data_IF_668354472303
#
_entry.id   IF_668354472303
#
_cell.length_a   1.000
_cell.length_b   1.000
_cell.length_c   1.000
_cell.angle_alpha   90.00
_cell.angle_beta   90.00
_cell.angle_gamma   90.00
#
_symmetry.space_group_name_H-M   'P 1'
#
loop_
_entity.id
_entity.type
_entity.pdbx_description
1 polymer ?
#
# COMPACT_ATOMS: atom_id res chain seq x y z
N UNK A 1 25.41 -49.21 -12.19
CA UNK A 1 27.48 -48.96 -12.35
C UNK A 1 26.97 -47.78 -13.07
N UNK A 2 27.79 -46.72 -12.91
CA UNK A 2 28.33 -45.86 -13.27
C UNK A 2 27.93 -44.63 -14.87
N UNK A 3 27.56 -43.34 -14.64
CA UNK A 3 27.14 -42.11 -14.92
C UNK A 3 27.61 -42.02 -16.25
N UNK A 4 27.23 -41.23 -16.91
CA UNK A 4 27.71 -39.98 -17.95
C UNK A 4 27.47 -39.76 -19.32
N UNK A 5 26.98 -38.89 -19.67
CA UNK A 5 27.51 -37.28 -19.92
C UNK A 5 26.93 -36.60 -20.82
N UNK A 6 27.08 -35.00 -20.26
CA UNK A 6 26.04 -33.94 -20.69
C UNK A 6 27.50 -33.91 -22.04
N UNK A 7 26.03 -32.49 -22.95
CA UNK A 7 26.71 -31.70 -23.75
C UNK A 7 26.87 -32.42 -25.17
N UNK A 8 26.07 -31.37 -26.03
CA UNK A 8 26.26 -30.45 -26.81
C UNK A 8 24.82 -30.19 -27.71
N UNK A 9 24.63 -28.89 -28.07
CA UNK A 9 24.20 -27.81 -29.37
C UNK A 9 24.00 -26.90 -29.34
N UNK A 10 25.44 -25.66 -28.99
CA UNK A 10 25.53 -24.49 -29.26
C UNK A 10 25.18 -24.64 -31.25
N UNK A 11 24.73 -23.45 -31.44
CA UNK A 11 25.08 -22.81 -33.04
C UNK A 11 24.37 -23.34 -33.70
N UNK A 12 23.09 -22.65 -34.22
CA UNK A 12 22.80 -22.01 -35.65
C UNK A 12 21.93 -20.57 -35.46
N UNK A 13 22.51 -19.72 -36.45
CA UNK A 13 22.71 -18.00 -36.43
C UNK A 13 22.31 -18.03 -37.35
N UNK A 14 20.72 -16.75 -37.40
CA UNK A 14 21.12 -16.07 -38.09
C UNK A 14 19.79 -16.16 -39.58
N UNK A 15 18.44 -15.96 -39.82
CA UNK A 15 18.09 -14.94 -40.64
C UNK A 15 17.08 -14.11 -40.36
N UNK A 16 17.24 -12.85 -40.47
CA UNK A 16 16.44 -11.75 -39.98
C UNK A 16 15.08 -11.81 -40.74
N UNK A 17 13.82 -11.94 -40.28
CA UNK A 17 12.26 -10.79 -40.80
C UNK A 17 11.33 -10.17 -39.73
N UNK A 18 11.85 -8.75 -39.95
CA UNK A 18 10.68 -8.12 -39.32
C UNK A 18 9.46 -8.33 -39.43
N UNK A 19 8.89 -8.25 -38.58
CA UNK A 19 6.90 -7.23 -38.45
C UNK A 19 7.41 -6.77 -37.06
N UNK A 20 7.01 -5.11 -37.01
CA UNK A 20 6.69 -4.23 -36.43
C UNK A 20 5.40 -3.74 -36.49
N UNK A 21 5.30 -4.46 -35.57
CA UNK A 21 3.63 -3.77 -34.81
C UNK A 21 3.76 -3.15 -33.64
N UNK A 22 3.76 -2.01 -33.38
CA UNK A 22 3.62 -0.98 -32.35
C UNK A 22 1.96 -0.77 -32.14
N UNK A 23 1.74 -0.94 -30.60
CA UNK A 23 0.73 -0.13 -30.10
C UNK A 23 0.99 0.32 -28.66
N UNK A 24 1.22 1.93 -28.60
CA UNK A 24 1.47 2.63 -27.68
C UNK A 24 -0.13 3.14 -26.93
N UNK A 25 -0.30 3.35 -26.23
CA UNK A 25 -1.72 3.74 -25.74
C UNK A 25 -1.67 3.81 -24.03
N UNK A 26 -0.50 4.98 -23.85
CA UNK A 26 -0.91 5.87 -22.46
C UNK A 26 -1.85 6.27 -22.25
N UNK A 27 -2.03 6.07 -20.55
CA UNK A 27 -3.48 6.71 -20.12
C UNK A 27 -3.07 6.61 -19.00
N UNK A 28 -1.87 8.16 -18.42
CA UNK A 28 -1.59 7.75 -16.83
C UNK A 28 -2.72 9.16 -16.78
N UNK A 29 -3.97 9.32 -16.15
CA UNK A 29 -4.50 10.15 -15.53
C UNK A 29 -4.56 10.55 -13.99
N UNK A 30 -3.44 10.95 -13.97
CA UNK A 30 -3.15 11.56 -12.66
C UNK A 30 -3.92 13.20 -12.31
N UNK A 31 -4.84 12.82 -11.48
CA UNK A 31 -5.84 14.32 -11.50
C UNK A 31 -4.36 15.19 -10.36
N UNK A 32 -3.64 16.26 -10.71
CA UNK A 32 -3.63 17.56 -10.17
C UNK A 32 -4.74 18.22 -9.74
N UNK A 33 -5.00 18.34 -8.54
CA UNK A 33 -6.02 19.25 -7.38
C UNK A 33 -4.80 20.48 -7.21
N UNK A 34 -5.21 21.63 -7.85
CA UNK A 34 -4.28 22.50 -7.13
C UNK A 34 -4.78 23.48 -5.78
N UNK A 35 -4.63 23.58 -4.98
CA UNK A 35 -4.83 24.33 -3.84
C UNK A 35 -4.20 25.66 -3.99
N UNK A 36 -5.40 26.64 -3.94
CA UNK A 36 -4.97 28.12 -3.91
C UNK A 36 -4.56 28.73 -2.39
N UNK A 37 -3.27 28.96 -2.15
CA UNK A 37 -3.39 30.17 -1.01
C UNK A 37 -3.97 31.28 -0.75
N UNK A 38 -4.58 31.23 0.10
CA UNK A 38 -5.42 32.26 0.88
C UNK A 38 -4.71 32.78 1.94
N UNK A 39 -3.93 34.03 1.43
CA UNK A 39 -3.56 35.48 2.53
C UNK A 39 -3.96 35.86 3.32
N UNK A 40 -3.95 35.25 4.61
CA UNK A 40 -5.62 36.33 5.24
C UNK A 40 -4.67 36.71 6.93
N UNK A 41 -3.67 37.59 7.19
CA UNK A 41 -3.22 38.52 8.17
C UNK A 41 -4.63 38.72 9.24
N UNK A 42 -3.81 38.18 10.34
CA UNK A 42 -4.83 39.04 11.76
C UNK A 42 -3.69 38.83 12.75
N UNK A 43 -3.75 39.87 13.99
CA UNK A 43 -3.03 40.30 14.03
C UNK A 43 -2.23 39.59 15.77
N UNK A 44 -1.10 39.70 15.65
CA UNK A 44 -0.53 39.08 17.73
C UNK A 44 -1.29 39.52 18.47
N UNK A 45 -1.98 38.83 19.56
CA UNK A 45 -2.16 39.98 20.81
C UNK A 45 -1.41 38.99 21.87
N UNK A 46 0.08 40.06 22.46
CA UNK A 46 1.12 39.59 23.60
C UNK A 46 0.50 38.78 24.42
N UNK A 47 1.42 38.04 25.11
CA UNK A 47 1.43 37.95 26.60
C UNK A 47 2.57 37.83 26.84
N UNK A 48 2.73 38.79 28.26
CA UNK A 48 4.45 38.44 28.67
C UNK A 48 4.45 37.71 29.74
N UNK A 49 6.00 37.40 29.71
CA UNK A 49 6.81 36.21 30.27
C UNK A 49 7.06 36.78 31.80
N UNK A 50 6.78 35.66 32.59
CA UNK A 50 6.88 35.68 34.12
C UNK A 50 8.68 35.36 33.86
N UNK A 51 9.39 36.22 34.45
CA UNK A 51 10.77 35.76 34.79
C UNK A 51 11.13 34.78 36.28
N UNK A 52 11.56 33.71 36.57
CA UNK A 52 12.32 33.31 38.08
C UNK A 52 12.49 31.64 37.87
N UNK A 53 14.36 31.74 37.72
CA UNK A 53 14.94 30.22 38.54
C UNK A 53 14.88 29.72 37.08
N UNK A 54 15.72 29.03 36.76
CA UNK A 54 17.23 28.92 37.01
C UNK A 54 18.05 27.59 36.81
N UNK A 55 18.39 26.94 35.81
CA UNK A 55 19.07 25.95 35.52
C UNK A 55 19.36 25.80 34.25
N UNK A 56 21.12 26.11 34.18
CA UNK A 56 22.07 25.79 32.76
C UNK A 56 21.75 24.56 32.43
N UNK A 57 21.63 24.47 31.31
CA UNK A 57 21.97 23.15 30.47
C UNK A 57 22.55 23.82 28.98
N UNK A 58 23.43 24.24 28.59
CA UNK A 58 24.38 24.85 27.28
C UNK A 58 24.02 23.68 26.62
N UNK A 59 22.53 23.99 25.80
CA UNK A 59 22.34 23.18 24.53
C UNK A 59 23.01 23.99 23.09
N UNK A 60 24.66 23.86 23.16
CA UNK A 60 25.60 24.26 21.98
C UNK A 60 25.16 22.78 21.10
N UNK A 61 23.98 22.89 20.11
CA UNK A 61 23.86 22.38 19.21
C UNK A 61 23.67 22.77 18.35
N UNK A 62 24.69 23.21 17.43
CA UNK A 62 24.53 24.12 16.36
C UNK A 62 23.94 22.96 15.46
N UNK A 63 22.71 23.52 14.49
CA UNK A 63 22.18 22.86 13.72
C UNK A 63 22.80 23.00 12.51
N UNK A 64 24.16 22.11 12.39
CA UNK A 64 24.82 21.98 11.18
C UNK A 64 23.42 21.11 10.16
N UNK A 65 22.87 21.77 9.21
CA UNK A 65 22.80 21.90 8.12
C UNK A 65 24.22 21.67 6.67
N UNK A 66 24.64 20.93 7.31
CA UNK A 66 25.73 20.42 6.72
C UNK A 66 25.48 20.55 4.47
N UNK A 67 26.09 22.07 4.08
CA UNK A 67 26.02 22.41 2.70
C UNK A 67 26.59 21.08 2.18
N UNK A 68 25.82 20.33 1.01
CA UNK A 68 25.91 19.11 0.75
C UNK A 68 26.38 19.90 -0.19
N UNK A 69 28.32 19.59 -0.64
CA UNK A 69 29.38 19.60 -1.50
C UNK A 69 28.88 18.81 -2.75
N UNK A 70 28.18 19.04 -3.53
CA UNK A 70 28.76 18.05 -4.69
C UNK A 70 29.78 18.17 -5.48
N UNK A 71 30.42 16.80 -5.95
CA UNK A 71 31.50 16.77 -7.05
C UNK A 71 31.03 18.03 -8.19
N UNK A 72 32.57 18.60 -8.40
CA UNK A 72 32.39 19.61 -9.65
C UNK A 72 31.31 18.93 -10.80
N UNK A 73 31.49 17.84 -11.32
CA UNK A 73 30.67 17.46 -12.64
C UNK A 73 29.13 17.22 -12.20
N UNK A 74 28.64 17.32 -10.66
CA UNK A 74 27.58 16.92 -10.69
C UNK A 74 26.57 18.08 -10.23
N UNK A 75 25.54 18.24 -11.03
CA UNK A 75 24.84 19.97 -11.04
C UNK A 75 24.00 19.25 -9.72
N UNK A 76 23.14 20.48 -9.62
CA UNK A 76 22.23 20.30 -8.76
C UNK A 76 20.86 19.55 -9.08
N UNK A 77 20.40 19.81 -10.37
CA UNK A 77 19.08 19.07 -11.28
C UNK A 77 19.94 17.76 -11.19
N UNK A 78 20.63 17.11 -11.27
CA UNK A 78 21.25 15.78 -11.59
C UNK A 78 21.20 15.25 -9.71
N UNK A 79 21.50 15.76 -9.16
CA UNK A 79 21.36 15.24 -7.97
C UNK A 79 20.08 15.67 -6.81
N UNK A 80 18.95 16.22 -7.59
CA UNK A 80 17.68 16.20 -7.47
C UNK A 80 17.72 14.61 -8.14
N UNK A 81 17.34 14.46 -8.84
CA UNK A 81 17.22 13.47 -9.88
C UNK A 81 17.51 12.35 -9.61
N UNK A 82 18.59 12.01 -8.90
CA UNK A 82 19.58 10.97 -8.22
C UNK A 82 18.88 10.53 -7.12
N UNK A 83 18.38 11.20 -6.08
CA UNK A 83 17.57 11.31 -5.09
C UNK A 83 16.15 10.88 -5.58
N UNK A 84 15.40 11.33 -6.42
CA UNK A 84 14.47 10.83 -7.06
C UNK A 84 14.46 9.48 -6.90
N UNK A 85 15.34 9.69 -8.15
CA UNK A 85 15.42 7.95 -8.65
C UNK A 85 15.79 7.18 -7.53
N UNK A 86 16.36 7.19 -6.65
CA UNK A 86 16.65 6.23 -5.53
C UNK A 86 15.36 6.30 -4.63
N UNK A 87 15.08 7.02 -4.27
CA UNK A 87 13.55 7.03 -3.89
C UNK A 87 12.67 6.31 -4.25
N UNK A 88 12.24 5.97 -5.40
CA UNK A 88 11.63 5.56 -6.54
C UNK A 88 11.81 4.44 -7.11
N UNK A 89 13.22 4.11 -6.44
CA UNK A 89 13.94 2.47 -6.77
C UNK A 89 13.62 1.63 -5.57
N UNK A 90 13.39 2.34 -4.18
CA UNK A 90 12.74 1.77 -3.40
C UNK A 90 11.75 1.07 -3.21
N UNK A 91 10.86 1.71 -4.35
CA UNK A 91 9.33 0.68 -4.52
C UNK A 91 9.11 -0.23 -5.79
N UNK A 92 10.25 -0.12 -6.27
CA UNK A 92 10.15 -1.48 -7.66
C UNK A 92 10.29 -2.53 -7.37
N UNK A 93 9.28 -2.71 -7.67
CA UNK A 93 9.41 -4.91 -7.53
C UNK A 93 10.68 -5.44 -8.51
N UNK A 94 10.95 -6.99 -7.76
CA UNK A 94 12.43 -7.04 -7.68
C UNK A 94 12.11 -8.61 -7.38
N UNK A 95 12.47 -9.47 -7.92
CA UNK A 95 12.62 -11.02 -7.62
C UNK A 95 14.04 -11.63 -6.53
N UNK A 96 13.20 -12.14 -5.57
CA UNK A 96 13.70 -12.38 -4.25
C UNK A 96 13.69 -14.22 -4.53
N UNK A 97 14.84 -14.69 -4.75
CA UNK A 97 15.24 -16.20 -4.56
C UNK A 97 15.24 -16.90 -3.11
N UNK A 98 15.01 -16.32 -2.02
CA UNK A 98 15.34 -16.79 -0.88
C UNK A 98 14.26 -15.79 -0.12
N UNK A 99 12.66 -15.81 0.09
CA UNK A 99 11.75 -14.42 0.84
C UNK A 99 12.39 -14.83 2.28
N UNK A 100 12.21 -13.82 3.18
CA UNK A 100 12.17 -13.61 4.64
C UNK A 100 11.44 -14.95 4.86
N UNK A 101 10.04 -15.31 4.68
CA UNK A 101 8.86 -15.75 5.11
C UNK A 101 9.53 -17.51 4.57
N UNK A 102 9.57 -18.83 5.65
CA UNK A 102 9.97 -19.81 5.00
C UNK A 102 8.94 -20.84 4.52
N UNK A 103 8.14 -20.50 4.65
CA UNK A 103 6.32 -21.39 3.19
C UNK A 103 6.58 -20.86 2.36
N UNK A 104 7.48 -19.64 1.93
CA UNK A 104 7.54 -18.86 0.23
C UNK A 104 8.94 -19.18 -0.04
N UNK A 105 8.79 -20.03 -1.23
CA UNK A 105 10.28 -20.74 -1.77
C UNK A 105 10.70 -19.30 -2.56
N UNK A 106 10.80 -18.92 -3.56
CA UNK A 106 11.00 -17.37 -4.15
C UNK A 106 9.62 -16.72 -4.45
N UNK A 107 9.47 -15.46 -4.71
CA UNK A 107 8.46 -14.74 -5.18
C UNK A 107 8.81 -13.39 -5.49
N UNK A 108 8.43 -12.61 -6.36
CA UNK A 108 8.41 -11.06 -6.73
C UNK A 108 8.13 -10.44 -5.20
N UNK A 109 9.04 -9.18 -5.08
CA UNK A 109 8.97 -8.53 -3.76
C UNK A 109 8.40 -7.48 -3.88
N UNK A 110 7.99 -6.54 -3.09
CA UNK A 110 8.30 -5.09 -3.26
C UNK A 110 8.17 -5.03 -1.42
N UNK A 111 9.31 -3.92 -1.59
CA UNK A 111 9.61 -3.05 -0.32
C UNK A 111 8.89 -1.51 0.03
N UNK A 112 8.41 -0.80 0.68
CA UNK A 112 7.84 -0.08 0.81
C UNK A 112 8.52 0.81 2.26
N UNK A 113 9.44 1.56 2.20
CA UNK A 113 10.04 2.20 3.36
C UNK A 113 8.86 3.25 3.92
N UNK A 114 7.54 4.07 3.49
CA UNK A 114 6.87 4.92 3.83
C UNK A 114 5.96 4.50 4.95
N UNK A 115 5.56 3.03 4.74
CA UNK A 115 4.58 2.19 5.14
C UNK A 115 5.34 1.36 6.10
N UNK A 116 6.28 0.65 6.26
CA UNK A 116 7.09 -0.30 6.77
C UNK A 116 6.74 -1.43 6.45
N UNK A 117 6.38 -1.67 4.91
CA UNK A 117 6.09 -2.83 4.16
C UNK A 117 6.95 -3.65 3.29
N UNK A 118 7.22 -5.21 3.51
CA UNK A 118 7.68 -5.84 2.87
C UNK A 118 6.33 -6.99 2.15
N UNK A 119 6.00 -6.59 0.84
CA UNK A 119 5.06 -7.34 0.25
C UNK A 119 6.09 -8.35 -0.82
N UNK A 120 5.28 -10.04 -0.64
CA UNK A 120 5.66 -11.04 -1.29
C UNK A 120 4.57 -11.26 -2.08
N UNK A 121 4.79 -11.65 -3.71
CA UNK A 121 3.50 -11.60 -4.24
C UNK A 121 3.62 -13.62 -4.47
N UNK A 122 3.10 -14.25 -4.21
CA UNK A 122 3.10 -15.25 -4.01
C UNK A 122 2.15 -15.46 -5.20
N UNK A 123 1.72 -17.06 -5.66
CA UNK A 123 0.69 -17.83 -6.20
C UNK A 123 -1.18 -17.31 -5.98
N UNK A 124 -1.40 -17.41 -4.33
CA UNK A 124 -2.33 -17.33 -4.14
C UNK A 124 -2.71 -15.70 -3.70
N UNK A 125 -1.88 -15.04 -3.40
CA UNK A 125 -1.72 -13.52 -3.68
C UNK A 125 -0.62 -12.75 -2.49
N UNK A 126 -0.76 -11.40 -2.25
CA UNK A 126 0.37 -10.80 -1.45
C UNK A 126 0.54 -11.18 0.16
N UNK A 127 2.06 -11.42 0.54
CA UNK A 127 1.93 -12.09 2.06
C UNK A 127 2.79 -10.64 2.60
N UNK A 128 2.48 -9.62 3.15
CA UNK A 128 3.29 -8.83 3.68
C UNK A 128 3.68 -8.69 5.33
N UNK A 129 4.63 -8.09 5.33
CA UNK A 129 5.58 -8.24 6.92
C UNK A 129 6.32 -6.50 7.21
N UNK A 130 6.57 -6.86 8.59
CA UNK A 130 6.96 -5.27 8.55
C UNK A 130 8.79 -5.70 7.66
N UNK A 131 9.15 -4.58 6.68
CA UNK A 131 10.44 -4.48 5.87
C UNK A 131 11.68 -4.76 6.91
N UNK A 132 11.88 -4.43 8.14
CA UNK A 132 12.79 -4.30 8.77
C UNK A 132 12.86 -5.40 10.03
N UNK A 133 12.26 -6.46 10.11
CA UNK A 133 12.27 -7.76 10.50
C UNK A 133 12.74 -8.56 10.39
N UNK A 134 13.49 -9.08 11.17
CA UNK A 134 14.23 -10.63 10.88
C UNK A 134 13.95 -11.49 11.19
N UNK A 135 12.57 -11.66 12.28
CA UNK A 135 11.62 -12.71 12.67
C UNK A 135 10.39 -11.63 12.64
N UNK A 136 9.34 -11.57 11.57
CA UNK A 136 8.22 -11.19 11.55
C UNK A 136 7.42 -11.21 13.07
N UNK A 137 6.70 -10.28 13.76
CA UNK A 137 6.24 -10.72 14.97
C UNK A 137 4.36 -10.82 14.19
N UNK A 138 4.18 -10.05 13.26
CA UNK A 138 2.75 -10.10 12.02
C UNK A 138 3.30 -10.60 10.73
N UNK A 139 1.85 -11.15 10.54
CA UNK A 139 2.05 -11.46 8.14
C UNK A 139 0.77 -11.12 7.81
N UNK A 140 0.26 -10.10 7.52
CA UNK A 140 -1.04 -10.12 6.58
C UNK A 140 -0.89 -10.31 5.14
N UNK A 141 -2.14 -10.70 4.45
CA UNK A 141 -2.22 -10.88 2.64
C UNK A 141 -3.52 -11.46 2.91
N UNK A 142 -3.84 -11.09 1.46
CA UNK A 142 -5.18 -11.16 0.94
C UNK A 142 -5.34 -12.08 -0.15
N UNK A 143 -6.50 -12.86 -0.16
CA UNK A 143 -6.17 -13.85 -1.51
C UNK A 143 -7.89 -13.66 -1.86
N UNK A 144 -7.51 -13.25 -2.91
CA UNK A 144 -9.28 -13.39 -3.93
C UNK A 144 -9.95 -15.07 -4.00
N UNK A 145 -10.88 -15.03 -3.29
CA UNK A 145 -11.89 -16.24 -3.00
C UNK A 145 -12.93 -16.27 -4.33
N UNK A 146 -13.67 -15.48 -4.31
CA UNK A 146 -14.58 -15.32 -4.94
C UNK A 146 -15.05 -14.08 -6.20
N UNK A 147 -15.68 -14.03 -6.83
CA UNK A 147 -16.09 -12.92 -7.25
C UNK A 147 -17.13 -13.03 -8.28
N UNK A 148 -18.43 -11.74 -8.38
CA UNK A 148 -19.43 -12.12 -9.26
C UNK A 148 -20.53 -11.31 -8.62
N UNK A 149 -21.71 -11.38 -9.07
CA UNK A 149 -22.83 -10.57 -8.80
C UNK A 149 -23.03 -11.03 -7.01
N UNK A 150 -22.93 -10.02 -6.42
CA UNK A 150 -23.46 -9.80 -4.83
C UNK A 150 -24.79 -11.42 -4.96
N UNK A 151 -23.91 -12.26 -3.42
CA UNK A 151 -24.52 -13.28 -3.18
C UNK A 151 -24.77 -14.15 -4.13
N UNK A 152 -24.30 -14.39 -5.47
CA UNK A 152 -23.94 -15.11 -6.22
C UNK A 152 -22.48 -15.47 -6.38
N UNK A 153 -21.23 -14.63 -5.97
CA UNK A 153 -20.11 -14.89 -6.38
C UNK A 153 -19.86 -16.51 -6.62
N UNK A 154 -18.95 -16.63 -7.75
CA UNK A 154 -18.08 -17.96 -7.63
C UNK A 154 -16.52 -18.08 -7.85
N UNK A 155 -15.88 -19.32 -7.30
CA UNK A 155 -14.68 -19.41 -6.91
C UNK A 155 -14.03 -18.54 -7.73
N UNK A 156 -12.87 -17.76 -7.29
CA UNK A 156 -12.11 -17.31 -8.26
C UNK A 156 -10.94 -18.07 -9.14
N UNK A 157 -11.14 -17.96 -10.53
CA UNK A 157 -9.54 -19.26 -11.22
C UNK A 157 -8.88 -19.18 -10.70
N UNK A 158 -7.54 -19.76 -11.10
CA UNK A 158 -6.48 -20.12 -10.51
C UNK A 158 -5.59 -18.75 -11.30
N UNK A 159 -4.82 -17.49 -11.00
CA UNK A 159 -3.90 -16.77 -11.76
C UNK A 159 -3.01 -17.26 -12.18
N UNK A 160 -2.76 -16.57 -13.71
CA UNK A 160 -1.19 -16.28 -14.27
C UNK A 160 -0.41 -15.12 -13.73
N UNK A 161 0.38 -15.27 -13.17
CA UNK A 161 1.05 -14.10 -11.80
C UNK A 161 2.09 -13.35 -13.21
N UNK A 162 2.06 -12.59 -13.43
CA UNK A 162 3.09 -11.75 -14.48
C UNK A 162 3.22 -10.07 -13.74
N UNK A 163 4.53 -9.68 -14.24
CA UNK A 163 4.84 -8.53 -13.61
C UNK A 163 5.42 -7.25 -14.50
N UNK A 164 5.14 -6.67 -14.87
CA UNK A 164 5.47 -5.62 -15.86
C UNK A 164 6.06 -3.74 -15.12
N UNK A 165 7.12 -3.39 -15.55
CA UNK A 165 7.59 -2.30 -14.79
C UNK A 165 7.29 -2.54 -13.28
N UNK A 166 6.68 -1.52 -12.43
CA UNK A 166 6.19 -1.75 -10.80
C UNK A 166 4.92 -2.10 -10.88
N UNK A 167 4.41 -2.69 -11.59
CA UNK A 167 3.25 -3.88 -11.61
C UNK A 167 2.33 -5.14 -11.43
N UNK A 168 2.33 -5.65 -10.43
CA UNK A 168 2.38 -7.02 -10.44
C UNK A 168 1.11 -7.43 -10.71
N UNK A 169 0.63 -8.63 -11.81
CA UNK A 169 -0.40 -8.71 -12.03
C UNK A 169 -0.79 -10.13 -11.94
N UNK A 170 -2.11 -10.75 -11.46
CA UNK A 170 -2.74 -11.47 -11.00
C UNK A 170 -3.96 -12.05 -12.54
N UNK A 171 -3.39 -12.34 -13.25
CA UNK A 171 -4.42 -12.37 -14.12
C UNK A 171 -5.58 -13.90 -14.19
N UNK A 172 -6.74 -13.53 -14.52
CA UNK A 172 -8.10 -14.69 -14.14
C UNK A 172 -8.79 -14.49 -15.22
N UNK A 173 -9.51 -15.55 -15.47
CA UNK A 173 -11.09 -15.71 -16.32
C UNK A 173 -11.60 -14.38 -16.05
N UNK A 174 -11.88 -13.06 -16.81
CA UNK A 174 -13.22 -12.05 -16.91
C UNK A 174 -12.36 -11.07 -15.83
N UNK A 175 -11.20 -11.26 -14.91
CA UNK A 175 -10.97 -10.63 -13.90
C UNK A 175 -9.27 -10.43 -14.19
N UNK A 176 -8.46 -9.12 -14.14
CA UNK A 176 -7.61 -8.72 -13.74
C UNK A 176 -7.25 -8.03 -12.57
N UNK A 177 -6.51 -8.65 -11.32
CA UNK A 177 -6.19 -8.52 -10.03
C UNK A 177 -4.61 -7.12 -9.92
N UNK A 178 -4.61 -6.65 -9.74
CA UNK A 178 -3.01 -5.68 -9.70
C UNK A 178 -2.73 -5.29 -8.54
N UNK A 179 -1.41 -5.04 -8.53
CA UNK A 179 -0.50 -4.47 -7.34
C UNK A 179 0.18 -3.36 -8.02
N UNK A 180 0.41 -2.21 -7.39
CA UNK A 180 1.30 -0.90 -7.90
C UNK A 180 2.12 -0.55 -6.11
N UNK A 181 3.40 -0.68 -5.88
CA UNK A 181 3.88 -0.32 -4.70
C UNK A 181 4.58 1.30 -5.16
N UNK A 182 3.89 2.00 -4.10
CA UNK A 182 4.99 3.24 -4.31
C UNK A 182 4.55 4.37 -3.12
N UNK A 183 5.00 5.65 -2.32
CA UNK A 183 5.04 6.33 -1.37
C UNK A 183 3.83 6.15 -0.53
N UNK A 184 2.98 6.07 -0.93
CA UNK A 184 1.32 6.47 -0.89
C UNK A 184 1.19 5.05 -0.07
N UNK A 185 1.35 3.62 -0.55
CA UNK A 185 0.63 2.74 0.20
C UNK A 185 1.51 1.29 -1.06
N UNK A 186 0.69 0.40 -0.69
CA UNK A 186 0.54 -1.03 -1.51
C UNK A 186 -0.93 -0.19 -1.96
N UNK A 187 -1.28 -0.19 -3.61
CA UNK A 187 -2.22 0.07 -3.94
C UNK A 187 -2.48 -1.61 -5.04
N UNK A 188 -3.71 -1.97 -4.43
CA UNK A 188 -4.34 -2.77 -5.32
C UNK A 188 -5.46 -2.68 -6.22
N UNK A 189 -5.53 -2.99 -7.10
CA UNK A 189 -6.91 -3.00 -8.06
C UNK A 189 -7.76 -4.31 -8.83
N UNK A 190 -8.42 -3.93 -9.35
CA UNK A 190 -9.42 -5.13 -9.51
C UNK A 190 -9.96 -4.59 -11.28
N UNK A 191 -9.51 -5.30 -12.22
CA UNK A 191 -10.07 -4.56 -13.76
C UNK A 191 -10.98 -5.99 -14.00
N UNK A 192 -12.17 -5.21 -14.25
CA UNK A 192 -13.81 -6.26 -14.47
C UNK A 192 -13.67 -6.24 -16.25
N UNK A 193 -13.26 -6.82 -16.94
CA UNK A 193 -13.18 -6.64 -18.35
C UNK A 193 -14.47 -6.77 -19.11
N UNK A 194 -15.73 -7.72 -18.59
CA UNK A 194 -17.01 -7.31 -18.81
C UNK A 194 -17.84 -7.69 -17.72
N UNK A 195 -19.15 -7.61 -17.82
CA UNK A 195 -19.93 -7.82 -16.77
C UNK A 195 -20.00 -9.58 -16.69
N UNK A 196 -20.50 -10.22 -14.83
CA UNK A 196 -19.87 -11.50 -14.50
C UNK A 196 -21.25 -12.09 -15.28
N UNK A 197 -20.97 -13.24 -15.68
CA UNK A 197 -22.60 -14.04 -15.68
C UNK A 197 -22.94 -13.91 -14.80
N UNK A 198 -24.42 -13.57 -15.00
CA UNK A 198 -25.27 -13.48 -13.97
C UNK A 198 -26.32 -14.76 -14.00
N UNK A 199 -26.95 -15.33 -13.29
CA UNK A 199 -27.99 -16.52 -13.73
C UNK A 199 -29.01 -15.28 -13.72
N UNK A 200 -30.19 -15.76 -14.70
CA UNK A 200 -31.42 -15.15 -14.40
C UNK A 200 -32.03 -14.49 -13.42
N UNK A 201 -31.68 -15.31 -12.04
CA UNK A 201 -32.78 -14.61 -11.12
C UNK A 201 -31.88 -13.48 -10.47
N UNK A 202 -30.47 -13.32 -10.40
CA UNK A 202 -29.48 -12.35 -9.81
C UNK A 202 -30.44 -10.92 -10.91
N UNK A 203 -31.01 -10.05 -10.10
CA UNK A 203 -31.24 -8.62 -9.85
C UNK A 203 -30.61 -7.81 -9.18
N UNK A 204 -29.55 -7.96 -8.41
CA UNK A 204 -28.60 -6.75 -8.04
C UNK A 204 -27.86 -6.45 -9.52
N UNK A 205 -27.29 -5.41 -9.14
CA UNK A 205 -26.11 -4.31 -9.98
C UNK A 205 -25.17 -4.65 -9.45
N UNK A 206 -24.70 -4.84 -8.22
CA UNK A 206 -23.59 -4.93 -6.97
C UNK A 206 -22.70 -6.30 -7.81
N UNK A 207 -21.38 -6.20 -8.08
CA UNK A 207 -20.58 -6.98 -8.10
C UNK A 207 -19.19 -7.25 -6.87
N UNK A 208 -19.32 -7.83 -6.40
CA UNK A 208 -18.67 -8.66 -4.76
C UNK A 208 -17.32 -9.07 -5.28
N UNK A 209 -16.56 -8.27 -4.46
CA UNK A 209 -15.06 -9.20 -4.43
C UNK A 209 -14.48 -9.68 -3.56
N UNK A 210 -14.52 -10.37 -3.30
CA UNK A 210 -14.61 -11.49 -1.99
C UNK A 210 -13.08 -11.61 -1.26
N UNK A 211 -12.55 -11.44 -0.65
CA UNK A 211 -11.05 -11.35 -0.15
C UNK A 211 -11.22 -12.02 1.34
N UNK A 212 -9.70 -13.24 0.94
CA UNK A 212 -9.57 -13.47 2.55
C UNK A 212 -8.10 -13.35 3.38
N UNK A 213 -8.66 -12.46 4.17
CA UNK A 213 -7.28 -11.74 4.94
C UNK A 213 -6.63 -12.94 5.44
N UNK A 214 -5.58 -13.27 5.17
CA UNK A 214 -4.23 -14.27 5.92
C UNK A 214 -3.53 -13.93 6.75
N UNK A 215 -2.83 -14.61 7.23
CA UNK A 215 -1.67 -14.27 8.51
C UNK A 215 -2.48 -14.82 9.80
N UNK A 216 -1.92 -13.62 10.89
CA UNK A 216 -2.00 -13.61 12.30
C UNK A 216 -2.23 -12.21 12.68
N UNK A 217 -3.00 -11.36 11.68
CA UNK A 217 -3.71 -10.21 12.23
C UNK A 217 -5.45 -10.30 12.16
N UNK A 218 -5.61 -9.21 12.86
CA UNK A 218 -7.57 -9.29 13.31
C UNK A 218 -7.69 -7.60 12.75
N UNK A 219 -8.85 -8.08 11.56
CA UNK A 219 -9.39 -7.01 10.85
C UNK A 219 -10.89 -6.67 11.56
N UNK A 220 -10.98 -5.60 11.89
CA UNK A 220 -12.18 -4.53 12.24
C UNK A 220 -12.54 -3.22 11.16
N UNK A 221 -13.59 -3.54 10.91
CA UNK A 221 -14.23 -2.64 10.06
C UNK A 221 -14.52 -1.14 10.96
N UNK A 222 -14.09 0.35 10.67
CA UNK A 222 -13.84 1.21 11.51
C UNK A 222 -15.70 1.60 11.38
N UNK A 223 -16.15 2.65 11.98
CA UNK A 223 -17.77 2.85 12.07
C UNK A 223 -18.18 3.50 11.30
N UNK A 224 -17.56 4.17 10.14
CA UNK A 224 -18.16 4.53 8.65
C UNK A 224 -17.99 3.55 7.38
N UNK A 225 -17.50 2.79 7.72
CA UNK A 225 -17.58 1.57 6.92
C UNK A 225 -16.51 1.50 5.35
N UNK A 226 -15.89 2.54 6.04
CA UNK A 226 -14.59 3.32 4.89
C UNK A 226 -13.19 2.42 4.94
N UNK A 227 -12.56 2.09 5.80
CA UNK A 227 -11.72 0.92 5.98
C UNK A 227 -11.85 -0.02 7.01
N UNK A 228 -11.26 -1.03 6.35
CA UNK A 228 -10.66 -2.35 7.89
C UNK A 228 -9.22 -1.90 8.65
N UNK A 229 -9.47 -2.09 9.67
CA UNK A 229 -8.50 -1.84 10.41
C UNK A 229 -7.66 -3.15 10.82
N UNK A 230 -6.30 -3.29 11.25
CA UNK A 230 -6.25 -4.57 11.09
C UNK A 230 -4.69 -4.67 11.83
N UNK A 231 -5.38 -5.20 12.98
CA UNK A 231 -4.41 -4.88 14.14
C UNK A 231 -3.65 -6.40 14.61
N UNK A 232 -2.68 -6.30 15.58
CA UNK A 232 -1.70 -7.37 15.77
C UNK A 232 -3.00 -7.99 16.96
N UNK A 233 -2.46 -9.55 17.41
CA UNK A 233 -3.09 -9.89 18.71
C UNK A 233 -3.22 -9.21 19.84
N UNK A 234 -2.21 -8.10 20.21
CA UNK A 234 -1.93 -6.91 21.30
C UNK A 234 -3.09 -5.97 20.74
N UNK A 235 -3.65 -5.67 19.76
CA UNK A 235 -4.82 -4.35 19.71
C UNK A 235 -3.83 -3.34 18.30
N UNK A 236 -2.43 -3.88 18.78
CA UNK A 236 -1.61 -2.24 17.97
C UNK A 236 -2.18 -2.65 16.17
N UNK A 237 -2.97 -1.20 16.03
CA UNK A 237 -3.26 -1.02 14.32
C UNK A 237 -1.76 -1.10 13.64
N UNK A 238 -1.66 -1.86 12.75
CA UNK A 238 -0.35 -1.52 11.72
C UNK A 238 -1.02 -1.92 10.23
N UNK A 239 -2.07 -1.77 9.64
CA UNK A 239 -2.51 -2.17 8.42
C UNK A 239 -3.67 -1.44 8.54
N UNK A 240 -3.90 -0.67 7.27
CA UNK A 240 -5.23 0.25 7.06
C UNK A 240 -5.39 0.15 5.60
N UNK A 241 -6.67 -1.30 5.45
CA UNK A 241 -7.29 -1.20 4.01
C UNK A 241 -8.07 -0.11 3.91
N UNK A 242 -8.59 0.35 2.83
CA UNK A 242 -10.03 1.36 2.48
C UNK A 242 -9.25 2.36 1.55
N UNK A 243 -9.98 3.53 1.54
CA UNK A 243 -9.63 4.56 0.51
C UNK A 243 -10.33 3.64 -1.08
N UNK A 244 -11.71 2.98 -0.87
CA UNK A 244 -11.91 1.93 -1.97
C UNK A 244 -12.76 3.06 -2.67
N UNK A 245 -11.95 3.24 -3.93
CA UNK A 245 -12.98 3.79 -5.69
C UNK A 245 -13.28 3.18 -5.99
N UNK A 246 -14.15 3.00 -7.03
CA UNK A 246 -13.97 2.49 -8.02
C UNK A 246 -14.76 3.22 -9.50
N UNK A 247 -14.34 2.73 -10.80
CA UNK A 247 -14.82 3.68 -11.79
C UNK A 247 -15.18 3.07 -12.97
N UNK A 248 -16.29 3.60 -13.72
CA UNK A 248 -16.44 2.39 -15.21
C UNK A 248 -15.35 3.06 -16.20
N UNK A 249 -15.57 2.87 -17.42
CA UNK A 249 -14.69 3.43 -18.52
C UNK A 249 -14.70 4.31 -19.15
N UNK A 250 -15.02 5.14 -18.38
CA UNK A 250 -15.55 6.07 -18.95
C UNK A 250 -14.92 7.49 -18.32
N UNK A 251 -14.51 6.74 -17.27
CA UNK A 251 -14.01 7.86 -15.32
C UNK A 251 -15.27 7.67 -14.59
N UNK A 252 -16.34 7.52 -15.15
CA UNK A 252 -17.58 7.64 -13.79
C UNK A 252 -16.96 7.17 -12.78
N UNK A 253 -16.84 7.33 -11.40
CA UNK A 253 -17.45 6.82 -10.39
C UNK A 253 -18.61 5.71 -9.99
N UNK A 254 -18.36 5.00 -9.25
CA UNK A 254 -19.35 4.17 -9.32
C UNK A 254 -19.73 3.60 -7.87
N UNK A 255 -20.52 3.46 -7.13
CA UNK A 255 -21.13 3.64 -5.88
C UNK A 255 -20.40 2.32 -5.50
N UNK A 256 -19.74 2.34 -3.96
CA UNK A 256 -18.31 1.38 -3.41
C UNK A 256 -18.42 0.83 -2.11
N UNK A 257 -18.68 -0.03 -1.60
CA UNK A 257 -18.99 -0.41 -0.28
C UNK A 257 -17.99 -1.32 0.31
N UNK A 258 -17.59 -1.25 1.74
CA UNK A 258 -17.22 -2.78 2.01
C UNK A 258 -17.54 -3.57 3.47
N UNK A 259 -17.49 -4.68 3.20
CA UNK A 259 -18.00 -5.71 4.47
C UNK A 259 -16.85 -6.34 4.99
N UNK A 260 -16.98 -6.81 6.43
CA UNK A 260 -16.06 -7.46 6.69
C UNK A 260 -16.89 -8.58 7.58
N UNK A 261 -16.93 -9.78 7.52
CA UNK A 261 -17.14 -11.04 8.43
C UNK A 261 -16.25 -11.79 8.77
N UNK A 262 -15.56 -11.95 9.91
CA UNK A 262 -14.79 -12.08 10.53
C UNK A 262 -13.39 -11.84 9.38
N UNK A 263 -12.47 -12.94 8.76
CA UNK A 263 -11.65 -12.44 8.01
C UNK A 263 -11.61 -12.13 6.28
N UNK A 264 -12.85 -12.28 5.68
CA UNK A 264 -13.71 -12.07 4.91
C UNK A 264 -14.05 -10.68 4.74
N UNK A 265 -13.23 -10.10 3.55
CA UNK A 265 -13.59 -8.77 3.08
C UNK A 265 -14.16 -8.62 1.76
N UNK A 266 -15.38 -8.14 1.60
CA UNK A 266 -16.10 -7.94 0.59
C UNK A 266 -16.20 -6.63 -0.07
N UNK A 267 -15.59 -6.45 -1.56
CA UNK A 267 -15.86 -5.44 -1.61
C UNK A 267 -16.69 -5.24 -3.08
N UNK A 268 -17.84 -4.15 -2.63
CA UNK A 268 -19.34 -4.55 -3.22
C UNK A 268 -18.79 -3.25 -4.22
N UNK A 269 -19.54 -3.21 -5.43
CA UNK A 269 -19.27 -2.17 -6.64
C UNK A 269 -20.78 -2.01 -7.17
N UNK A 270 -21.39 -0.93 -7.02
CA UNK A 270 -22.76 -1.00 -8.22
C UNK A 270 -22.40 -0.92 -9.74
N UNK A 271 -22.30 -2.00 -10.42
CA UNK A 271 -21.92 -1.38 -11.55
C UNK A 271 -23.60 -1.23 -12.53
N UNK A 272 -24.41 -0.56 -11.89
CA UNK A 272 -25.71 -0.36 -12.68
C UNK A 272 -24.81 0.82 -13.83
N UNK A 273 -25.69 -0.04 -14.98
CA UNK A 273 -25.28 0.88 -16.23
C UNK A 273 -23.72 1.18 -16.74
N UNK A 274 -23.04 0.91 -16.07
CA UNK A 274 -21.19 1.06 -16.23
C UNK A 274 -20.51 0.23 -17.40
N UNK A 275 -20.14 1.35 -17.70
CA UNK A 275 -19.05 0.59 -19.21
C UNK A 275 -17.70 -0.21 -18.54
N UNK A 276 -17.86 -1.13 -19.72
CA UNK A 276 -16.39 -2.13 -18.73
C UNK A 276 -14.99 -1.74 -19.79
N UNK A 277 -14.28 -1.46 -19.40
CA UNK A 277 -13.53 -2.18 -17.81
C UNK A 277 -14.13 -1.59 -16.77
N UNK A 278 -14.21 -1.96 -15.78
CA UNK A 278 -14.67 -1.09 -14.34
C UNK A 278 -13.04 -1.86 -13.74
N UNK A 279 -12.95 -0.79 -13.00
CA UNK A 279 -11.83 -0.49 -11.75
C UNK A 279 -12.02 -0.28 -10.26
N UNK A 280 -11.96 -1.06 -9.86
CA UNK A 280 -12.38 -1.04 -8.45
C UNK A 280 -10.60 -0.78 -7.61
N UNK A 281 -10.52 0.09 -7.04
CA UNK A 281 -9.08 0.66 -6.49
C UNK A 281 -8.57 1.07 -4.99
N UNK A 282 -8.76 0.06 -4.07
CA UNK A 282 -8.40 0.20 -2.86
C UNK A 282 -6.90 0.24 -2.01
N UNK A 283 -6.61 0.79 -1.56
CA UNK A 283 -5.53 1.41 -1.04
C UNK A 283 -5.13 0.81 0.92
N UNK A 284 -3.97 0.14 0.67
CA UNK A 284 -3.35 -0.48 1.63
C UNK A 284 -2.21 0.41 2.42
N UNK A 285 -2.49 0.81 3.84
CA UNK A 285 -1.29 1.38 4.28
C UNK A 285 -1.36 1.25 5.92
N UNK A 286 0.05 1.70 5.85
CA UNK A 286 0.00 1.58 7.38
C UNK A 286 -0.47 2.52 8.36
N UNK A 287 -0.35 2.47 9.56
CA UNK A 287 -0.45 3.58 10.61
C UNK A 287 0.57 4.82 10.28
N UNK A 288 0.20 6.28 10.27
CA UNK A 288 1.70 7.20 10.45
C UNK A 288 2.74 7.10 11.11
N UNK A 289 2.04 6.13 12.50
CA UNK A 289 2.94 6.45 13.54
C UNK A 289 1.97 5.09 14.49
N UNK A 290 2.64 4.66 14.94
CA UNK A 290 2.23 3.47 15.88
C UNK A 290 2.95 3.85 17.26
N UNK A 291 2.72 3.74 18.71
CA UNK A 291 3.39 3.67 19.84
C UNK A 291 2.83 2.88 20.54
N UNK A 292 3.17 1.50 21.51
CA UNK A 292 3.01 1.03 22.76
C UNK A 292 3.54 1.67 23.64
N UNK A 293 3.11 1.32 24.85
CA UNK A 293 4.05 1.95 26.27
C UNK A 293 4.75 0.64 26.47
N UNK A 294 5.70 -0.70 25.89
CA UNK A 294 6.41 -1.68 26.89
C UNK A 294 5.96 -2.02 27.84
N UNK A 295 4.75 -1.35 28.58
CA UNK A 295 4.28 -1.87 30.05
C UNK A 295 3.15 -2.51 30.14
N UNK A 296 2.85 -3.85 30.51
CA UNK A 296 1.95 -4.58 30.57
C UNK A 296 0.79 -3.39 31.74
N UNK A 297 -0.48 -3.75 31.76
CA UNK A 297 -1.84 -2.91 32.25
C UNK A 297 -1.68 -1.72 32.42
N UNK A 298 -0.54 -0.36 31.41
CA UNK A 298 -0.39 0.88 31.50
C UNK A 298 -1.80 1.45 30.97
N UNK A 299 -2.67 0.90 30.42
CA UNK A 299 -3.70 1.84 29.79
C UNK A 299 -2.86 3.04 29.18
N UNK A 300 -1.80 3.06 28.74
CA UNK A 300 -1.30 3.84 27.45
C UNK A 300 -2.02 3.62 26.10
N UNK A 301 -2.58 5.09 25.54
CA UNK A 301 -3.73 5.79 25.05
C UNK A 301 -5.04 5.68 25.74
N UNK A 302 -4.99 5.69 27.09
CA UNK A 302 -6.47 6.21 27.64
C UNK A 302 -6.60 7.26 27.39
N UNK A 303 -5.95 8.35 27.50
CA UNK A 303 -6.38 10.04 27.22
C UNK A 303 -5.42 10.44 25.69
N UNK A 304 -5.52 11.33 25.07
CA UNK A 304 -4.77 11.66 24.24
C UNK A 304 -5.24 13.28 24.32
N UNK A 305 -4.17 14.23 24.67
CA UNK A 305 -4.39 15.37 24.05
C UNK A 305 -3.53 16.43 22.81
N UNK A 306 -3.86 17.41 22.19
CA UNK A 306 -3.09 18.38 21.49
C UNK A 306 -2.21 18.97 22.61
N UNK A 307 -0.87 18.96 22.37
CA UNK A 307 0.58 19.65 23.34
C UNK A 307 0.82 20.87 22.62
N UNK A 308 0.50 21.48 21.44
CA UNK A 308 1.09 22.15 20.59
C UNK A 308 2.32 21.52 20.33
N UNK A 309 3.46 22.94 19.34
CA UNK A 309 4.42 22.38 19.04
C UNK A 309 5.87 22.40 20.33
N UNK A 310 5.48 21.43 21.35
CA UNK A 310 6.46 21.33 22.79
C UNK A 310 7.98 21.30 22.07
N UNK A 311 8.48 20.57 20.67
CA UNK A 311 9.68 20.37 20.34
C UNK A 311 10.15 21.91 19.60
N UNK A 312 9.39 22.35 19.21
CA UNK A 312 9.79 23.49 17.94
C UNK A 312 10.48 23.06 16.48
N UNK A 313 9.51 22.19 16.36
CA UNK A 313 9.67 21.84 15.10
C UNK A 313 9.27 22.35 13.60
N UNK A 314 8.00 22.96 14.10
CA UNK A 314 7.01 23.73 13.37
C UNK A 314 5.64 22.52 13.04
N UNK A 315 5.34 21.60 14.12
CA UNK A 315 4.43 20.96 14.10
C UNK A 315 3.24 20.54 15.32
N UNK A 316 2.47 20.75 15.52
CA UNK A 316 1.87 20.46 16.81
C UNK A 316 1.82 18.90 17.59
N UNK A 317 2.52 18.77 18.43
CA UNK A 317 2.71 17.65 19.15
C UNK A 317 1.80 16.79 19.75
N UNK A 318 1.19 15.48 20.36
CA UNK A 318 0.47 15.09 20.76
C UNK A 318 0.53 14.64 21.96
N UNK A 319 0.05 14.60 23.58
CA UNK A 319 0.53 13.78 24.46
C UNK A 319 -0.39 12.66 24.90
N UNK A 320 -0.05 11.15 25.11
CA UNK A 320 -0.37 10.16 25.62
C UNK A 320 -0.61 9.75 26.70
N UNK A 321 -1.44 9.66 27.59
CA UNK A 321 -1.69 9.27 28.51
C UNK A 321 -1.24 7.82 29.11
N UNK A 322 -1.13 7.47 30.49
CA UNK A 322 -1.20 6.00 30.64
C UNK A 322 -1.21 5.97 32.05
N UNK A 323 -2.51 5.77 31.89
CA UNK A 323 -3.15 6.04 33.37
C UNK A 323 -3.50 5.14 34.66
N UNK A 324 -2.63 3.99 34.55
CA UNK A 324 -2.20 3.29 35.34
C UNK A 324 -0.96 2.83 36.00
N UNK A 325 0.11 3.66 35.51
CA UNK A 325 1.94 4.18 35.63
C UNK A 325 2.03 5.82 36.04
#
# INVERSE_FOLDING_TARGET
MVVRGEELMKQRTGALGLALIAFLGLWSVSGLILYTTINGRMPAQGFEPIAGLGTTASATGVSQSASLVLPREASADWWTRVQKSIRESEYQVSWQEKPLLPDVPKAWQAANRAHNFRTYFTAEGPRVVPRTATSPDWTWGLTLRAWGPEGSAKPASQAVLSTFANRVEYTRDGLTEWYVNDHKGLEQGFTLNAPPKRRQASRTSWIELDLELTGNLKANLNTSGSKVEITTPGGVSVVHYGKLEAFDASGRALPAEMELDGSQIALLVDTRDALYPVVVDPLATSAAWTAESDQGGAAFGYSVAGAGDVNGDGYSDVIVGARRF
#
